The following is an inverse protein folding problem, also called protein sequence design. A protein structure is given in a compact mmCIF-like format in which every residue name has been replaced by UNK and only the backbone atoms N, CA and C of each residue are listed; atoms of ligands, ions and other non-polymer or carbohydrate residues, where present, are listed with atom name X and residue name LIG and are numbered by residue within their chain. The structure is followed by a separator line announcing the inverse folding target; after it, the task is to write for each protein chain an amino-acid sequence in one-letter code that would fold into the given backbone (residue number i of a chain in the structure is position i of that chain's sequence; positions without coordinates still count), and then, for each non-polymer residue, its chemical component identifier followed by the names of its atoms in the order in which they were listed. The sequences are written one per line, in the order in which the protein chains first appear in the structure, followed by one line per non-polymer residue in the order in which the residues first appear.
data_IF_346448642854
#
_entry.id   IF_346448642854
#
_cell.length_a   1.000
_cell.length_b   1.000
_cell.length_c   1.000
_cell.angle_alpha   90.00
_cell.angle_beta   90.00
_cell.angle_gamma   90.00
#
_symmetry.space_group_name_H-M   'P 1'
#
loop_
_entity.id
_entity.type
_entity.pdbx_description
1 polymer ?
#
# COMPACT_ATOMS: atom_id res chain seq x y z
N UNK A 1 -20.60 -12.12 7.98
CA UNK A 1 -19.66 -13.39 8.60
C UNK A 1 -19.24 -14.43 7.15
N UNK A 2 -20.25 -14.69 6.17
CA UNK A 2 -19.36 -15.18 4.72
C UNK A 2 -18.11 -14.41 4.37
N UNK A 3 -17.97 -13.23 4.01
CA UNK A 3 -16.95 -12.33 3.48
C UNK A 3 -16.18 -12.83 4.56
N UNK A 4 -16.02 -12.14 5.66
CA UNK A 4 -14.89 -12.19 6.96
C UNK A 4 -14.76 -13.59 7.01
N UNK A 5 -15.37 -14.52 7.02
CA UNK A 5 -14.76 -16.13 7.55
C UNK A 5 -14.01 -16.36 6.01
N UNK A 6 -14.69 -16.11 5.25
CA UNK A 6 -13.42 -16.27 3.64
C UNK A 6 -12.33 -15.44 3.61
N UNK A 7 -12.52 -14.00 4.19
CA UNK A 7 -11.11 -13.43 4.08
C UNK A 7 -10.21 -14.40 5.24
N UNK A 8 -10.47 -14.97 6.25
CA UNK A 8 -9.70 -15.85 7.46
C UNK A 8 -9.36 -17.20 6.98
N UNK A 9 -10.07 -18.14 5.94
CA UNK A 9 -9.62 -18.83 5.27
C UNK A 9 -8.87 -18.87 3.98
N UNK A 10 -8.97 -18.16 3.42
CA UNK A 10 -7.68 -17.52 2.44
C UNK A 10 -6.32 -17.43 3.10
N UNK A 11 -6.29 -16.31 4.35
CA UNK A 11 -5.39 -15.81 5.01
C UNK A 11 -4.79 -17.22 5.68
N UNK A 12 -5.31 -18.22 6.23
CA UNK A 12 -4.78 -19.24 6.84
C UNK A 12 -4.49 -20.09 5.88
N UNK A 13 -4.95 -20.53 4.95
CA UNK A 13 -4.09 -20.83 3.64
C UNK A 13 -3.19 -20.55 3.01
N UNK A 14 -2.89 -19.04 2.94
CA UNK A 14 -1.90 -18.06 2.43
C UNK A 14 -0.62 -18.79 3.48
N UNK A 15 -1.00 -18.31 4.94
CA UNK A 15 -0.06 -18.85 5.99
C UNK A 15 0.28 -20.20 6.38
N UNK A 16 -0.32 -21.47 5.81
CA UNK A 16 0.03 -22.62 5.54
C UNK A 16 0.86 -22.88 5.00
N UNK A 17 0.75 -22.47 3.80
CA UNK A 17 1.71 -22.39 2.93
C UNK A 17 3.04 -21.55 2.69
N UNK A 18 3.02 -20.24 3.66
CA UNK A 18 4.41 -19.87 3.48
C UNK A 18 4.73 -20.07 5.11
N UNK A 19 4.60 -20.98 5.64
CA UNK A 19 5.21 -21.40 7.05
C UNK A 19 6.66 -21.98 7.24
N UNK A 20 7.38 -21.75 6.18
CA UNK A 20 8.92 -21.83 5.98
C UNK A 20 9.74 -20.74 6.08
N UNK A 21 8.93 -19.59 5.68
CA UNK A 21 9.15 -18.25 5.49
C UNK A 21 9.23 -17.40 6.44
N UNK A 22 7.83 -17.20 7.27
CA UNK A 22 7.52 -16.38 8.34
C UNK A 22 8.27 -17.18 9.35
N UNK A 23 8.41 -16.27 10.27
CA UNK A 23 9.21 -15.83 11.82
C UNK A 23 7.87 -16.21 12.75
N UNK A 24 7.57 -17.20 13.07
CA UNK A 24 6.27 -17.35 13.68
C UNK A 24 5.86 -16.04 15.04
N UNK A 25 7.16 -15.81 16.01
CA UNK A 25 6.85 -15.00 16.99
C UNK A 25 6.20 -14.01 16.28
N UNK A 26 6.78 -12.91 15.63
CA UNK A 26 7.03 -11.92 14.86
C UNK A 26 5.22 -11.92 13.74
N UNK A 27 4.67 -13.24 13.26
CA UNK A 27 3.25 -13.06 13.02
C UNK A 27 2.46 -13.24 14.29
N UNK A 28 2.63 -13.82 14.95
CA UNK A 28 1.63 -13.85 16.68
C UNK A 28 1.42 -12.32 17.18
N UNK A 29 2.80 -11.76 17.21
CA UNK A 29 3.32 -10.33 17.73
C UNK A 29 1.91 -8.99 16.62
N UNK A 30 2.63 -9.66 15.50
CA UNK A 30 1.79 -8.92 14.65
C UNK A 30 0.41 -8.88 14.38
N UNK A 31 -0.28 -9.63 14.92
CA UNK A 31 -1.79 -10.07 15.30
C UNK A 31 -1.81 -9.54 16.55
N UNK A 32 -1.07 -9.62 17.91
CA UNK A 32 -1.40 -9.22 18.71
C UNK A 32 -1.80 -7.76 18.74
N UNK A 33 -0.39 -7.08 18.05
CA UNK A 33 -0.93 -5.48 18.08
C UNK A 33 -1.75 -4.78 17.24
N UNK A 34 -2.11 -5.74 16.21
CA UNK A 34 -3.27 -5.44 15.59
C UNK A 34 -4.56 -5.75 16.37
N UNK A 35 -4.74 -6.64 16.77
CA UNK A 35 -5.94 -6.92 18.21
C UNK A 35 -6.17 -5.37 19.19
N UNK A 36 -4.95 -5.29 19.44
CA UNK A 36 -4.80 -4.57 20.28
C UNK A 36 -5.09 -3.21 20.17
N UNK A 37 -4.69 -3.04 19.09
CA UNK A 37 -5.40 -1.13 18.22
C UNK A 37 -6.07 -1.06 18.31
N UNK A 38 -6.87 -2.41 17.77
CA UNK A 38 -8.45 -2.49 16.56
C UNK A 38 -9.60 -2.11 18.70
N UNK A 39 -9.32 -2.96 19.21
CA UNK A 39 -9.69 -3.13 20.58
C UNK A 39 -9.84 -1.48 21.12
N UNK A 40 -8.38 -1.00 21.58
CA UNK A 40 -8.19 0.37 22.24
C UNK A 40 -8.87 1.37 21.02
N UNK A 41 -9.16 0.97 19.55
CA UNK A 41 -9.57 2.37 18.82
C UNK A 41 -11.12 2.14 19.20
N UNK A 42 -11.85 1.15 19.10
CA UNK A 42 -13.16 0.87 18.91
C UNK A 42 -13.87 1.15 20.56
N UNK A 43 -12.92 1.14 21.26
CA UNK A 43 -13.18 0.91 23.22
C UNK A 43 -13.33 2.89 22.79
N UNK A 44 -11.71 3.14 22.44
CA UNK A 44 -11.66 5.06 22.44
C UNK A 44 -12.80 5.64 21.96
N UNK A 45 -13.23 5.36 20.36
CA UNK A 45 -14.54 5.82 20.02
C UNK A 45 -15.84 5.99 20.83
N UNK A 46 -16.20 4.79 21.22
CA UNK A 46 -17.47 4.45 22.21
C UNK A 46 -17.31 5.45 23.32
N UNK A 47 -16.47 5.06 24.33
CA UNK A 47 -16.48 5.67 25.84
C UNK A 47 -16.39 6.82 26.15
N UNK A 48 -15.27 7.51 24.91
CA UNK A 48 -14.48 9.10 25.16
C UNK A 48 -15.12 9.70 23.82
N UNK A 49 -15.94 9.14 22.91
CA UNK A 49 -16.15 10.26 21.79
C UNK A 49 -17.76 10.06 21.48
N UNK A 50 -17.96 8.74 22.09
CA UNK A 50 -19.69 7.87 21.67
C UNK A 50 -20.26 8.55 20.12
N UNK A 51 -18.99 7.67 19.37
CA UNK A 51 -18.95 7.88 18.07
C UNK A 51 -19.08 5.96 17.35
N UNK A 52 -19.96 5.49 16.89
CA UNK A 52 -19.57 4.74 16.12
C UNK A 52 -18.20 4.36 14.76
N UNK A 53 -17.70 5.31 14.72
CA UNK A 53 -16.85 5.74 13.25
C UNK A 53 -15.74 6.91 13.77
N UNK A 54 -14.75 6.78 12.82
CA UNK A 54 -13.73 8.25 12.90
C UNK A 54 -14.83 9.13 12.19
N UNK A 55 -14.03 10.79 12.08
CA UNK A 55 -14.85 11.29 11.23
C UNK A 55 -14.42 11.62 10.01
N UNK A 56 -15.29 12.52 9.11
CA UNK A 56 -14.88 11.94 7.68
C UNK A 56 -14.98 11.26 7.16
N UNK A 57 -14.27 10.66 5.95
CA UNK A 57 -14.34 9.19 5.26
C UNK A 57 -15.23 8.26 5.68
N UNK A 58 -14.77 7.97 7.17
CA UNK A 58 -14.74 6.76 7.73
C UNK A 58 -16.69 6.80 8.12
N UNK A 59 -17.27 7.90 8.67
CA UNK A 59 -18.26 8.20 8.46
C UNK A 59 -19.31 8.55 7.48
N UNK A 60 -18.74 9.12 6.16
CA UNK A 60 -19.69 8.91 5.11
C UNK A 60 -19.97 7.46 4.44
N UNK A 61 -18.67 6.91 4.54
CA UNK A 61 -18.55 5.16 3.97
C UNK A 61 -19.84 4.16 4.66
N UNK A 62 -19.76 4.92 6.06
CA UNK A 62 -20.41 4.07 6.93
C UNK A 62 -22.37 4.38 7.05
N UNK A 63 -22.16 6.05 6.90
CA UNK A 63 -23.80 6.11 6.83
C UNK A 63 -24.05 5.93 5.47
N UNK A 64 -23.18 5.60 4.51
CA UNK A 64 -23.70 5.44 2.48
C UNK A 64 -24.00 3.65 2.91
N UNK A 65 -23.29 3.14 3.48
CA UNK A 65 -23.79 1.38 3.79
C UNK A 65 -24.69 1.21 4.06
N UNK A 66 -24.63 2.14 5.47
CA UNK A 66 -26.31 2.16 6.11
C UNK A 66 -27.63 2.47 5.43
N UNK A 67 -27.75 3.77 4.66
CA UNK A 67 -28.79 3.96 3.30
C UNK A 67 -28.70 3.14 1.99
N UNK A 68 -27.57 1.93 1.82
CA UNK A 68 -27.89 1.29 1.33
C UNK A 68 -28.64 -0.23 1.54
N UNK A 69 -28.21 -0.68 2.83
CA UNK A 69 -28.59 -1.56 3.68
C UNK A 69 -30.75 -1.55 4.42
N UNK A 70 -30.73 -0.07 4.12
CA UNK A 70 -32.03 0.33 4.54
C UNK A 70 -32.70 0.86 3.71
N UNK A 71 -33.02 1.37 2.32
CA UNK A 71 -33.15 1.92 1.55
C UNK A 71 -33.04 1.75 0.23
N UNK A 72 -32.10 0.87 0.20
CA UNK A 72 -31.88 0.21 -0.95
C UNK A 72 -31.00 1.61 -2.27
N UNK A 73 -30.71 2.55 -1.76
CA UNK A 73 -30.43 3.34 -2.79
C UNK A 73 -28.63 3.76 -3.08
N UNK A 74 -28.41 3.95 -4.20
CA UNK A 74 -27.05 3.92 -4.65
C UNK A 74 -26.26 5.70 -4.79
N UNK A 75 -27.55 6.25 -5.07
CA UNK A 75 -27.66 7.35 -5.91
C UNK A 75 -26.63 8.76 -4.82
N UNK A 76 -26.01 9.09 -5.41
CA UNK A 76 -25.20 10.42 -5.03
C UNK A 76 -23.28 9.65 -4.86
N UNK A 77 -23.81 8.07 -4.52
CA UNK A 77 -22.42 7.94 -4.03
C UNK A 77 -20.86 7.68 -4.61
N UNK A 78 -19.87 8.50 -3.82
CA UNK A 78 -18.62 8.38 -4.59
C UNK A 78 -18.00 7.25 -4.05
N UNK A 79 -16.79 6.24 -4.73
CA UNK A 79 -16.52 5.24 -4.53
C UNK A 79 -16.96 3.93 -4.61
N UNK A 80 -17.80 4.24 -5.00
CA UNK A 80 -19.32 2.89 -5.04
C UNK A 80 -18.44 1.25 -4.49
N UNK A 81 -17.30 0.81 -5.46
CA UNK A 81 -16.87 -0.43 -4.91
C UNK A 81 -16.74 -0.72 -3.06
N UNK A 82 -16.15 0.53 -2.78
CA UNK A 82 -15.92 0.23 -0.91
C UNK A 82 -17.41 0.11 -0.35
N UNK A 83 -18.09 0.88 -0.46
CA UNK A 83 -19.42 1.02 0.01
C UNK A 83 -20.02 -0.02 -0.13
N UNK A 84 -20.07 -0.76 -1.65
CA UNK A 84 -20.85 -2.25 -1.67
C UNK A 84 -20.15 -3.10 -0.97
N UNK A 85 -18.51 -3.09 -0.68
CA UNK A 85 -18.26 -4.45 -0.19
C UNK A 85 -18.33 -4.23 0.99
N UNK A 86 -18.56 -2.88 1.55
CA UNK A 86 -18.44 -2.32 3.47
C UNK A 86 -20.75 -3.07 3.39
N UNK A 87 -21.20 -2.60 2.40
CA UNK A 87 -22.33 -3.51 2.30
C UNK A 87 -22.54 -5.26 2.30
N UNK A 88 -21.76 -6.00 1.71
CA UNK A 88 -21.51 -7.25 1.37
C UNK A 88 -21.23 -7.58 3.11
N UNK A 89 -20.06 -7.09 3.38
CA UNK A 89 -19.76 -7.33 5.17
C UNK A 89 -21.11 -7.73 5.84
N UNK A 90 -21.83 -6.40 6.15
CA UNK A 90 -22.65 -6.19 7.02
C UNK A 90 -24.19 -7.21 6.53
N UNK A 91 -24.51 -7.61 5.29
CA UNK A 91 -25.88 -8.04 5.17
C UNK A 91 -25.45 -9.43 5.50
N UNK A 92 -24.22 -10.02 5.36
CA UNK A 92 -23.89 -10.81 5.94
C UNK A 92 -23.38 -11.50 7.36
N UNK A 93 -23.35 -10.17 7.97
CA UNK A 93 -23.00 -10.61 9.55
C UNK A 93 -23.94 -10.46 10.69
N UNK A 94 -23.42 -11.01 11.64
CA UNK A 94 -24.88 -11.62 12.38
C UNK A 94 -25.94 -10.12 13.48
N UNK A 95 -25.27 -8.92 13.06
CA UNK A 95 -25.83 -7.81 13.24
C UNK A 95 -24.89 -6.72 12.85
N UNK A 96 -25.05 -5.49 12.46
CA UNK A 96 -24.96 -4.10 11.63
C UNK A 96 -24.10 -3.77 12.52
N UNK A 97 -22.46 -3.89 12.59
CA UNK A 97 -21.94 -2.71 13.09
C UNK A 97 -20.47 -2.65 12.40
N UNK A 98 -19.88 -1.86 12.58
CA UNK A 98 -18.66 -0.99 12.47
C UNK A 98 -17.83 -2.00 12.58
N UNK A 99 -17.80 -2.76 13.66
CA UNK A 99 -16.62 -3.36 13.88
C UNK A 99 -16.29 -4.75 12.87
N UNK A 100 -17.27 -5.25 11.69
CA UNK A 100 -17.21 -6.63 11.01
C UNK A 100 -16.24 -5.94 10.23
N UNK A 101 -16.43 -4.28 9.60
CA UNK A 101 -15.85 -3.91 9.05
C UNK A 101 -14.04 -3.93 9.02
N UNK A 102 -14.45 -3.13 10.23
CA UNK A 102 -12.97 -2.76 10.97
C UNK A 102 -12.02 -4.34 11.01
N UNK A 103 -12.58 -5.27 11.20
CA UNK A 103 -11.85 -6.77 11.15
C UNK A 103 -11.81 -6.84 9.52
N UNK A 104 -12.50 -6.76 8.65
CA UNK A 104 -12.13 -7.20 7.40
C UNK A 104 -11.24 -6.24 6.79
N UNK A 105 -11.18 -5.24 7.01
CA UNK A 105 -10.39 -4.40 6.64
C UNK A 105 -8.58 -4.53 7.39
N UNK A 106 -8.54 -4.75 8.63
CA UNK A 106 -7.40 -5.57 8.98
C UNK A 106 -7.10 -6.86 8.30
N UNK A 107 -7.74 -7.68 7.89
CA UNK A 107 -8.23 -8.61 7.12
C UNK A 107 -7.25 -8.39 5.97
N UNK A 108 -7.69 -7.60 5.29
CA UNK A 108 -7.12 -7.33 4.06
C UNK A 108 -5.59 -7.01 3.85
N UNK A 109 -5.45 -5.58 4.65
CA UNK A 109 -4.06 -5.45 5.07
C UNK A 109 -2.96 -6.56 4.97
N UNK A 110 -3.61 -7.76 6.22
CA UNK A 110 -3.08 -8.97 6.39
C UNK A 110 -2.93 -9.74 4.99
N UNK A 111 -4.00 -9.78 4.31
CA UNK A 111 -3.95 -10.68 2.54
C UNK A 111 -3.46 -10.15 1.72
N UNK A 112 -3.79 -8.46 1.88
CA UNK A 112 -2.46 -8.27 0.80
C UNK A 112 -0.49 -8.18 1.22
N UNK A 113 -0.32 -7.99 2.31
CA UNK A 113 1.10 -8.54 2.72
C UNK A 113 1.16 -10.20 2.53
N UNK A 114 0.46 -11.36 2.90
CA UNK A 114 0.75 -12.58 2.38
C UNK A 114 1.03 -12.70 1.15
N UNK A 115 -0.12 -12.21 0.25
CA UNK A 115 -0.05 -12.39 -1.28
C UNK A 115 1.17 -11.52 -1.86
N UNK A 116 1.46 -10.74 -0.98
CA UNK A 116 3.04 -9.90 -1.82
C UNK A 116 4.08 -11.09 -1.31
N UNK A 117 4.37 -11.78 -0.29
CA UNK A 117 4.92 -12.35 0.09
C UNK A 117 5.07 -14.06 -0.59
N UNK A 118 3.98 -14.31 -0.92
CA UNK A 118 3.29 -16.08 -2.58
C UNK A 118 4.03 -15.08 -3.90
N UNK A 119 3.82 -14.04 -3.99
CA UNK A 119 4.15 -13.62 -5.43
C UNK A 119 6.14 -14.26 -5.62
N UNK A 120 6.89 -13.26 -4.16
CA UNK A 120 7.94 -13.90 -4.29
C UNK A 120 8.36 -14.88 -3.58
N UNK A 121 7.39 -16.19 -3.10
CA UNK A 121 7.70 -17.32 -2.23
C UNK A 121 8.67 -18.19 -3.13
N UNK A 122 8.70 -18.30 -4.28
CA UNK A 122 9.82 -18.71 -4.92
C UNK A 122 11.30 -18.48 -4.94
N UNK A 123 11.31 -17.14 -4.79
CA UNK A 123 12.37 -16.64 -5.09
C UNK A 123 12.93 -16.25 -3.47
N UNK A 124 12.41 -16.36 -2.62
CA UNK A 124 12.43 -16.19 -1.07
C UNK A 124 13.12 -17.67 -1.08
N UNK A 125 12.50 -18.82 -1.02
CA UNK A 125 12.52 -20.14 -0.63
C UNK A 125 14.32 -20.78 -1.36
N UNK A 126 14.43 -19.80 -1.92
CA UNK A 126 16.02 -19.92 -3.21
C UNK A 126 16.71 -19.39 -2.46
N UNK A 127 17.02 -18.24 -1.64
CA UNK A 127 18.04 -17.53 -1.23
C UNK A 127 17.52 -16.63 0.04
N UNK A 128 16.61 -16.54 0.81
CA UNK A 128 16.09 -16.28 2.23
C UNK A 128 15.25 -17.77 2.64
N UNK A 129 16.28 -17.77 4.15
CA UNK A 129 15.72 -18.26 5.30
C UNK A 129 14.66 -18.17 5.30
N UNK A 130 14.02 -16.29 5.98
CA UNK A 130 13.18 -16.34 6.81
C UNK A 130 13.01 -14.37 6.20
N UNK A 131 11.66 -13.94 6.08
CA UNK A 131 11.05 -12.66 6.10
C UNK A 131 12.13 -11.80 7.17
N UNK A 132 12.97 -10.55 7.05
CA UNK A 132 13.61 -9.55 7.83
C UNK A 132 12.28 -9.32 8.73
N UNK A 133 13.10 -8.87 9.98
CA UNK A 133 11.71 -8.54 10.76
C UNK A 133 11.49 -6.78 10.23
N UNK A 134 12.77 -6.04 10.06
CA UNK A 134 12.30 -4.59 9.59
C UNK A 134 11.12 -4.49 8.90
N UNK A 135 10.77 -5.76 7.48
CA UNK A 135 9.27 -5.73 6.61
C UNK A 135 8.36 -5.76 7.58
N UNK A 136 8.05 -6.78 8.51
CA UNK A 136 7.37 -6.64 9.81
C UNK A 136 6.85 -5.42 10.02
N UNK A 137 8.00 -4.64 10.88
CA UNK A 137 7.69 -3.39 11.20
C UNK A 137 7.54 -2.28 10.35
N UNK A 138 8.00 -2.07 9.51
CA UNK A 138 7.35 -1.52 8.83
C UNK A 138 5.96 -1.88 7.66
N UNK A 139 5.77 -2.80 7.85
CA UNK A 139 3.59 -3.31 6.92
C UNK A 139 3.08 -3.74 8.29
N UNK A 140 2.77 -5.07 8.77
CA UNK A 140 1.64 -5.82 9.59
C UNK A 140 1.75 -5.45 10.79
N UNK A 141 2.98 -4.90 11.12
CA UNK A 141 3.70 -4.84 12.78
C UNK A 141 3.58 -3.40 13.26
N UNK A 142 3.12 -2.68 11.83
CA UNK A 142 3.60 -0.89 12.10
C UNK A 142 2.33 -0.37 12.97
N UNK A 143 2.08 0.43 14.53
CA UNK A 143 1.20 1.04 14.19
C UNK A 143 0.16 1.99 13.61
N UNK A 144 1.09 2.77 13.06
CA UNK A 144 0.83 3.88 12.56
C UNK A 144 -0.44 2.74 10.68
N UNK A 145 -0.02 1.79 10.29
CA UNK A 145 -0.47 1.22 9.27
C UNK A 145 -1.19 0.25 9.96
N UNK A 146 -1.12 0.15 10.80
CA UNK A 146 -2.67 -0.67 11.14
C UNK A 146 -3.73 0.35 11.74
N UNK A 147 -3.38 1.26 12.58
CA UNK A 147 -4.23 2.45 12.96
C UNK A 147 -4.94 3.10 11.45
N UNK A 148 -3.89 3.22 11.07
CA UNK A 148 -4.64 3.89 9.64
C UNK A 148 -5.67 3.16 8.70
N UNK A 149 -5.42 2.19 8.66
CA UNK A 149 -6.37 1.04 7.36
C UNK A 149 -6.82 0.66 8.37
N UNK A 150 -6.89 0.23 9.76
CA UNK A 150 -8.42 -1.00 10.29
C UNK A 150 -9.26 0.06 10.05
N UNK A 151 -9.42 1.59 9.90
CA UNK A 151 -10.37 2.24 9.92
C UNK A 151 -11.39 2.03 9.06
N UNK A 152 -12.71 2.91 8.82
CA UNK A 152 -13.71 2.21 7.74
C UNK A 152 -12.89 2.73 6.01
N UNK A 153 -12.52 2.57 5.84
CA UNK A 153 -11.48 3.88 4.79
C UNK A 153 -11.24 2.73 3.66
N UNK A 154 -11.14 3.21 1.89
CA UNK A 154 -11.24 2.39 0.95
C UNK A 154 -9.47 2.21 0.37
N UNK A 155 -8.75 3.04 1.64
CA UNK A 155 -7.33 3.06 0.97
C UNK A 155 -6.80 1.04 1.29
N UNK A 156 -7.49 0.66 2.37
CA UNK A 156 -6.88 -1.23 2.18
C UNK A 156 -7.24 -1.96 0.97
N UNK A 157 -8.35 -1.65 0.88
CA UNK A 157 -9.33 -2.33 -0.22
C UNK A 157 -9.04 -2.26 -1.34
N UNK A 158 -8.19 -0.73 -1.80
CA UNK A 158 -7.71 -0.20 -2.74
C UNK A 158 -6.05 -1.03 -2.93
N UNK A 159 -5.15 -1.09 -1.91
CA UNK A 159 -4.18 -2.08 -1.40
C UNK A 159 -4.32 -3.31 -1.73
N UNK A 160 -5.02 -4.02 -1.60
CA UNK A 160 -5.52 -5.59 -1.62
C UNK A 160 -5.70 -5.89 -2.80
N UNK A 161 -6.76 -4.73 -3.68
CA UNK A 161 -6.85 -5.28 -4.98
C UNK A 161 -5.56 -5.03 -5.91
N UNK A 162 -4.83 -3.73 -5.62
CA UNK A 162 -3.54 -3.62 -6.24
C UNK A 162 -2.58 -4.80 -5.99
N UNK A 163 -2.34 -5.18 -5.29
CA UNK A 163 -1.44 -6.30 -4.85
C UNK A 163 -2.09 -7.20 -5.17
N UNK A 164 -3.57 -8.01 -5.42
CA UNK A 164 -4.46 -8.72 -6.02
C UNK A 164 -3.82 -8.68 -7.96
N UNK A 165 -4.41 -8.05 -7.98
CA UNK A 165 -3.92 -7.56 -9.51
C UNK A 165 -2.49 -7.93 -10.10
N UNK A 166 -1.33 -7.51 -9.16
CA UNK A 166 0.05 -8.20 -9.25
C UNK A 166 -0.17 -9.46 -9.83
N UNK A 167 -0.40 -10.13 -8.40
CA UNK A 167 -0.65 -11.78 -8.04
C UNK A 167 -1.16 -12.36 -9.68
N UNK A 168 -2.20 -11.68 -9.67
CA UNK A 168 -3.31 -12.45 -10.70
C UNK A 168 -2.61 -12.44 -12.16
N UNK A 169 -2.11 -11.50 -12.49
CA UNK A 169 -1.09 -11.34 -13.62
C UNK A 169 0.16 -12.55 -13.36
N UNK A 170 0.65 -12.75 -12.44
CA UNK A 170 1.70 -13.69 -12.37
C UNK A 170 1.29 -15.34 -12.04
N UNK A 171 -0.07 -14.91 -12.14
CA UNK A 171 -0.83 -16.56 -12.27
C UNK A 171 -0.92 -16.87 -13.40
N UNK A 172 -0.92 -15.93 -14.68
CA UNK A 172 -1.29 -16.25 -16.09
C UNK A 172 -0.08 -16.48 -16.71
N UNK A 173 1.43 -16.32 -16.28
CA UNK A 173 2.85 -16.42 -16.74
C UNK A 173 2.82 -17.75 -17.46
N UNK A 174 2.54 -18.92 -16.98
CA UNK A 174 2.66 -20.40 -17.08
C UNK A 174 1.68 -21.18 -18.60
N UNK A 175 0.84 -20.06 -18.93
CA UNK A 175 -0.13 -20.58 -19.34
C UNK A 175 -0.06 -20.25 -21.10
N UNK A 176 -0.57 -21.43 -21.94
CA UNK A 176 -0.73 -20.87 -23.36
C UNK A 176 -0.65 -19.90 -23.71
N UNK A 177 0.25 -19.26 -24.56
CA UNK A 177 -0.49 -17.92 -25.57
C UNK A 177 -1.53 -17.45 -25.74
N UNK A 178 -2.82 -18.19 -26.71
CA UNK A 178 -4.04 -17.92 -26.96
C UNK A 178 -4.79 -17.91 -25.31
N UNK A 179 -4.78 -18.80 -24.27
CA UNK A 179 -5.76 -18.61 -23.25
C UNK A 179 -4.98 -17.37 -22.37
N UNK A 180 -3.34 -16.86 -22.02
CA UNK A 180 -3.02 -15.92 -22.00
C UNK A 180 -3.27 -14.72 -22.06
N UNK A 181 -3.38 -14.47 -23.34
CA UNK A 181 -4.03 -13.73 -24.38
C UNK A 181 -5.74 -13.33 -23.98
N UNK A 182 -6.56 -14.05 -23.91
CA UNK A 182 -8.11 -14.43 -23.70
C UNK A 182 -7.98 -13.50 -22.37
N UNK A 183 -7.45 -14.47 -21.27
CA UNK A 183 -6.96 -13.46 -20.00
C UNK A 183 -7.06 -12.45 -19.94
N UNK A 184 -6.23 -12.37 -20.45
CA UNK A 184 -5.31 -10.03 -20.59
C UNK A 184 -6.53 -9.30 -20.27
N UNK A 185 -7.49 -9.40 -21.01
CA UNK A 185 -8.69 -8.83 -21.68
C UNK A 185 -9.60 -8.90 -20.67
N UNK A 186 -10.10 -9.88 -19.70
CA UNK A 186 -11.28 -9.58 -18.96
C UNK A 186 -10.36 -9.44 -17.53
N UNK A 187 -9.17 -9.52 -17.38
CA UNK A 187 -8.39 -9.17 -16.55
C UNK A 187 -8.14 -7.66 -16.37
N UNK A 188 -7.95 -6.86 -17.49
CA UNK A 188 -7.55 -5.62 -17.56
C UNK A 188 -9.04 -5.05 -17.04
N UNK A 189 -10.42 -5.48 -18.04
CA UNK A 189 -11.70 -5.23 -17.25
C UNK A 189 -12.01 -4.86 -16.11
N UNK A 190 -12.16 -6.14 -15.59
CA UNK A 190 -12.50 -6.68 -13.93
C UNK A 190 -11.73 -5.68 -13.11
N UNK A 191 -10.41 -5.29 -12.95
CA UNK A 191 -9.13 -4.56 -11.76
C UNK A 191 -9.45 -3.19 -12.52
N UNK A 192 -10.20 -2.70 -13.97
CA UNK A 192 -10.05 -1.42 -14.20
C UNK A 192 -11.34 -0.52 -13.46
N UNK A 193 -12.96 -1.82 -13.66
CA UNK A 193 -13.48 -1.05 -13.05
C UNK A 193 -13.68 -1.51 -11.24
N UNK A 194 -12.99 -2.34 -10.71
CA UNK A 194 -12.66 -2.77 -9.48
C UNK A 194 -11.90 -1.35 -8.68
N UNK A 195 -10.77 -1.20 -9.46
CA UNK A 195 -9.66 0.28 -9.14
C UNK A 195 -10.54 1.54 -9.42
N UNK A 196 -10.76 1.93 -10.67
CA UNK A 196 -11.41 3.12 -11.12
C UNK A 196 -12.20 3.29 -9.82
N UNK A 197 -13.53 2.67 -9.99
CA UNK A 197 -14.27 3.20 -8.32
C UNK A 197 -14.19 3.15 -7.01
N UNK A 198 -13.03 3.19 -6.52
CA UNK A 198 -12.12 3.07 -5.65
C UNK A 198 -11.62 4.24 -5.48
N UNK A 199 -10.98 4.64 -6.81
CA UNK A 199 -9.70 5.58 -6.85
C UNK A 199 -9.53 6.04 -7.98
N UNK A 200 -10.04 6.86 -8.80
CA UNK A 200 -10.06 7.38 -10.60
C UNK A 200 -9.04 7.27 -10.90
N UNK A 201 -7.40 6.98 -10.34
CA UNK A 201 -6.15 7.25 -11.00
C UNK A 201 -6.04 5.56 -10.80
N UNK A 202 -6.87 4.56 -10.14
CA UNK A 202 -6.61 3.09 -10.44
C UNK A 202 -6.18 2.57 -11.75
N UNK A 203 -6.54 3.21 -12.77
CA UNK A 203 -6.33 2.89 -14.03
C UNK A 203 -4.93 3.24 -13.86
N UNK A 204 -4.05 3.61 -13.92
CA UNK A 204 -2.67 4.40 -14.45
C UNK A 204 -2.20 2.60 -13.77
N UNK A 205 -2.81 2.21 -12.45
CA UNK A 205 -1.88 0.84 -12.15
C UNK A 205 -2.13 -0.31 -12.97
N UNK A 206 -3.85 -0.04 -13.42
CA UNK A 206 -3.72 -1.50 -14.63
C UNK A 206 -2.97 -0.99 -16.21
N UNK A 207 -2.99 0.00 -16.30
CA UNK A 207 -1.77 0.46 -17.68
C UNK A 207 -0.35 -0.16 -17.47
N UNK A 208 0.25 0.55 -16.13
CA UNK A 208 1.30 -0.03 -15.54
C UNK A 208 1.65 -1.07 -15.81
N UNK A 209 0.90 -2.06 -14.65
CA UNK A 209 1.12 -3.50 -14.91
C UNK A 209 1.38 -3.94 -16.17
N UNK A 210 -0.05 -4.03 -17.00
CA UNK A 210 -0.16 -4.77 -18.40
C UNK A 210 1.12 -3.90 -19.10
N UNK A 211 1.88 -2.80 -18.96
CA UNK A 211 3.23 -2.47 -19.77
C UNK A 211 4.22 -3.57 -19.42
N UNK A 212 4.22 -3.53 -18.22
CA UNK A 212 5.80 -4.18 -17.31
C UNK A 212 4.84 -5.48 -18.11
N UNK A 213 4.28 -6.84 -18.05
CA UNK A 213 3.40 -7.58 -18.39
C UNK A 213 3.79 -7.96 -19.79
N UNK A 214 3.69 -6.73 -21.16
CA UNK A 214 4.31 -7.20 -22.59
C UNK A 214 5.83 -6.46 -22.20
N UNK A 215 6.53 -5.57 -21.67
CA UNK A 215 7.95 -6.04 -21.84
C UNK A 215 8.84 -7.06 -20.87
N UNK A 216 8.08 -7.72 -20.10
CA UNK A 216 8.65 -9.30 -19.61
C UNK A 216 8.28 -10.69 -20.35
N UNK A 217 7.56 -10.02 -22.00
CA UNK A 217 7.10 -11.12 -22.89
C UNK A 217 9.12 -11.73 -23.26
N UNK A 218 8.63 -12.82 -23.50
CA UNK A 218 9.65 -13.79 -23.97
C UNK A 218 9.91 -13.15 -25.89
N UNK A 219 8.68 -13.74 -26.24
CA UNK A 219 9.04 -13.76 -28.19
C UNK A 219 8.54 -12.62 -28.28
N UNK A 220 9.01 -11.96 -29.91
CA UNK A 220 8.90 -10.73 -30.09
C UNK A 220 7.35 -11.18 -30.83
N UNK A 221 7.20 -12.12 -31.54
CA UNK A 221 5.39 -12.48 -31.64
C UNK A 221 4.29 -12.18 -30.47
N UNK A 222 4.36 -12.81 -29.36
CA UNK A 222 4.24 -12.28 -27.99
C UNK A 222 3.72 -10.78 -28.01
N UNK A 223 4.58 -9.80 -27.75
CA UNK A 223 4.77 -8.64 -27.73
C UNK A 223 4.16 -7.70 -28.60
N UNK A 224 3.94 -7.87 -30.02
CA UNK A 224 3.30 -7.40 -31.25
C UNK A 224 1.97 -7.29 -30.58
N UNK A 225 1.43 -8.65 -30.42
CA UNK A 225 0.31 -9.11 -29.91
C UNK A 225 -0.41 -8.50 -28.62
N UNK A 226 0.22 -8.44 -28.02
CA UNK A 226 -0.05 -7.85 -26.55
C UNK A 226 0.39 -6.14 -26.78
N UNK A 227 1.00 -5.73 -27.75
CA UNK A 227 0.82 -4.32 -27.70
C UNK A 227 -0.77 -3.73 -28.61
N UNK A 228 -0.92 -4.67 -28.94
CA UNK A 228 -1.91 -4.48 -30.34
C UNK A 228 -3.37 -4.92 -29.26
N UNK A 229 -3.31 -5.64 -28.09
CA UNK A 229 -4.47 -5.59 -27.00
C UNK A 229 -4.20 -4.16 -26.14
N UNK A 230 -2.67 -4.75 -25.43
CA UNK A 230 -2.60 -2.55 -24.73
C UNK A 230 -3.35 -1.50 -25.67
N UNK A 231 -3.25 -1.08 -26.38
CA UNK A 231 -3.55 -0.05 -27.25
C UNK A 231 -5.03 -0.16 -27.56
N UNK A 232 -5.64 -1.39 -27.97
CA UNK A 232 -7.10 -1.53 -28.10
C UNK A 232 -7.58 -1.29 -26.84
N UNK A 233 -7.11 -1.80 -25.09
CA UNK A 233 -7.59 -1.66 -23.79
C UNK A 233 -7.54 0.14 -23.72
N UNK A 234 -6.16 0.57 -24.00
CA UNK A 234 -5.90 1.87 -23.58
C UNK A 234 -7.37 2.65 -24.58
N UNK A 235 -7.48 2.72 -25.53
CA UNK A 235 -8.66 3.26 -26.28
C UNK A 235 -9.77 3.01 -26.00
N UNK A 236 -10.25 2.28 -25.62
CA UNK A 236 -11.04 1.84 -25.00
C UNK A 236 -11.24 2.89 -23.62
N UNK A 237 -10.89 2.53 -22.20
CA UNK A 237 -10.30 2.68 -21.02
C UNK A 237 -10.19 4.37 -21.25
N UNK A 238 -9.11 4.93 -22.53
CA UNK A 238 -9.08 6.22 -22.22
C UNK A 238 -10.31 7.15 -22.65
N UNK A 239 -11.45 6.51 -23.76
CA UNK A 239 -12.50 7.10 -23.97
C UNK A 239 -13.61 7.20 -23.13
N UNK A 240 -13.62 6.22 -21.93
CA UNK A 240 -14.48 5.64 -21.18
C UNK A 240 -14.32 6.82 -20.07
N UNK A 241 -12.80 7.45 -19.73
CA UNK A 241 -12.46 7.95 -18.94
C UNK A 241 -12.17 9.92 -19.40
N UNK A 242 -12.25 10.12 -20.27
CA UNK A 242 -11.98 11.34 -20.82
C UNK A 242 -13.04 12.81 -20.07
N UNK A 243 -14.20 12.54 -20.08
CA UNK A 243 -14.81 13.31 -19.12
C UNK A 243 -14.75 13.10 -18.09
N UNK A 244 -14.61 12.12 -17.22
CA UNK A 244 -13.93 12.12 -15.44
C UNK A 244 -12.42 12.47 -15.73
N UNK A 245 -11.59 12.98 -16.37
CA UNK A 245 -10.36 13.27 -15.93
C UNK A 245 -9.56 14.95 -16.39
N UNK A 246 -11.15 15.45 -16.98
CA UNK A 246 -11.60 16.83 -17.41
C UNK A 246 -12.01 17.58 -15.64
N UNK A 247 -12.41 16.53 -15.20
CA UNK A 247 -12.91 16.96 -14.38
C UNK A 247 -12.49 16.69 -12.93
N UNK A 248 -11.51 16.09 -12.88
CA UNK A 248 -10.21 15.55 -12.27
C UNK A 248 -8.99 16.89 -11.78
N UNK A 249 -8.94 17.34 -13.58
CA UNK A 249 -8.07 18.35 -13.50
C UNK A 249 -8.39 19.77 -13.02
N UNK A 250 -9.88 20.12 -13.28
CA UNK A 250 -10.43 21.06 -12.62
C UNK A 250 -10.24 20.93 -11.36
N UNK A 251 -10.67 19.91 -10.45
CA UNK A 251 -10.74 19.57 -9.24
C UNK A 251 -8.88 19.80 -8.46
N UNK A 252 -8.06 19.64 -8.90
CA UNK A 252 -6.86 19.39 -8.32
C UNK A 252 -6.29 21.03 -8.06
N UNK A 253 -6.95 21.98 -8.54
CA UNK A 253 -6.17 23.43 -8.12
C UNK A 253 -6.93 23.42 -6.79
N UNK A 254 -7.97 23.18 -5.98
CA UNK A 254 -8.35 22.90 -5.32
C UNK A 254 -8.05 22.27 -4.07
N UNK A 255 -7.54 20.77 -4.34
CA UNK A 255 -7.00 20.01 -3.51
C UNK A 255 -5.77 20.37 -3.29
N UNK A 256 -4.58 21.41 -3.97
CA UNK A 256 -3.70 21.56 -4.04
C UNK A 256 -3.28 23.05 -3.02
N UNK A 257 -4.60 23.67 -3.19
CA UNK A 257 -4.79 24.63 -2.09
C UNK A 257 -5.25 24.02 -0.74
N UNK A 258 -5.76 23.09 -0.89
CA UNK A 258 -5.89 22.46 0.81
C UNK A 258 -4.83 21.74 1.17
N UNK A 259 -3.59 21.26 0.19
CA UNK A 259 -2.53 20.19 0.72
C UNK A 259 -1.45 21.07 0.74
N UNK A 260 -1.53 22.42 0.86
CA UNK A 260 -0.47 23.18 1.64
C UNK A 260 0.92 23.68 0.34
N UNK A 261 0.57 23.62 -1.18
CA UNK A 261 1.35 23.43 -1.89
C UNK A 261 1.63 24.50 -2.73
N UNK A 262 2.72 24.63 -2.73
CA UNK A 262 2.87 25.75 -3.67
C UNK A 262 3.10 25.10 -5.39
N UNK A 263 2.21 25.55 -5.91
CA UNK A 263 2.39 25.27 -7.49
C UNK A 263 3.49 24.90 -8.61
N UNK A 264 3.69 24.03 -9.25
CA UNK A 264 5.15 23.61 -10.17
C UNK A 264 6.16 22.55 -9.63
N UNK A 265 7.41 22.40 -10.30
CA UNK A 265 8.11 21.53 -10.39
C UNK A 265 9.13 21.65 -8.85
N UNK A 266 8.38 22.71 -8.23
CA UNK A 266 9.21 22.84 -6.51
C UNK A 266 8.14 22.34 -5.30
N UNK A 267 6.80 22.70 -5.95
CA UNK A 267 5.88 22.05 -5.24
C UNK A 267 5.79 20.07 -5.29
N UNK A 268 6.31 19.79 -6.73
CA UNK A 268 6.55 18.34 -6.96
C UNK A 268 7.41 17.42 -6.20
N UNK A 269 8.49 17.99 -6.14
CA UNK A 269 9.57 17.81 -5.18
C UNK A 269 9.47 17.33 -3.79
N UNK A 270 8.74 18.68 -3.24
CA UNK A 270 9.08 19.19 -2.09
C UNK A 270 7.68 17.93 -1.51
N UNK A 271 6.83 17.58 -2.22
CA UNK A 271 5.65 16.37 -1.92
C UNK A 271 6.09 15.18 -1.98
N UNK A 272 7.38 15.24 -2.82
CA UNK A 272 7.65 13.83 -2.83
C UNK A 272 8.44 13.50 -0.99
N UNK A 273 9.27 14.41 -0.92
CA UNK A 273 9.81 14.15 0.46
C UNK A 273 8.60 13.85 1.26
N UNK A 274 7.94 15.28 1.56
CA UNK A 274 6.25 15.31 2.63
C UNK A 274 5.84 14.27 2.98
N UNK A 275 5.36 13.70 1.57
CA UNK A 275 4.83 11.65 1.64
C UNK A 275 5.36 10.77 2.34
N UNK A 276 6.77 10.90 2.10
CA UNK A 276 7.61 10.01 2.61
C UNK A 276 7.90 9.74 4.37
N UNK A 277 8.18 11.43 4.51
CA UNK A 277 8.58 11.75 5.91
C UNK A 277 7.52 11.83 6.96
N UNK A 278 6.70 12.89 6.68
CA UNK A 278 5.65 13.87 7.45
C UNK A 278 4.49 13.13 7.26
N UNK A 279 3.29 13.57 8.62
CA UNK A 279 4.20 14.19 9.54
C UNK A 279 4.72 13.22 10.57
N UNK A 280 6.13 13.64 11.00
CA UNK A 280 6.53 13.19 11.73
C UNK A 280 6.04 13.09 13.40
N UNK A 281 7.05 12.34 13.94
CA UNK A 281 6.33 11.62 15.09
C UNK A 281 5.88 13.17 16.08
N UNK A 282 6.51 13.96 16.39
CA UNK A 282 6.41 15.39 16.64
C UNK A 282 4.74 16.08 16.33
N UNK A 283 4.34 16.06 15.26
CA UNK A 283 3.40 16.16 14.65
C UNK A 283 2.02 15.18 15.42
N UNK A 284 2.51 13.99 15.30
CA UNK A 284 1.21 13.31 16.15
C UNK A 284 1.22 13.03 17.72
N UNK A 285 2.36 13.56 18.01
CA UNK A 285 1.88 14.21 19.87
C UNK A 285 1.10 15.51 19.77
N UNK A 286 0.86 16.03 18.88
CA UNK A 286 0.58 17.33 18.78
C UNK A 286 -1.12 17.43 17.93
N UNK A 287 -1.92 16.10 18.13
CA UNK A 287 -2.82 15.70 17.17
C UNK A 287 -3.63 16.82 17.35
N UNK A 288 -3.92 17.51 18.48
CA UNK A 288 -5.07 19.05 18.28
C UNK A 288 -5.06 19.66 17.81
N UNK A 289 -3.81 20.07 17.40
CA UNK A 289 -3.01 21.04 16.46
C UNK A 289 -2.74 20.88 14.88
N UNK A 290 -3.13 19.96 14.69
CA UNK A 290 -2.67 19.60 13.58
C UNK A 290 -3.65 18.04 12.71
N UNK A 291 -4.55 18.06 13.52
CA UNK A 291 -5.39 16.75 13.11
C UNK A 291 -7.06 17.68 13.33
N UNK A 292 -7.65 17.43 12.35
CA UNK A 292 -9.36 18.20 12.28
C UNK A 292 -10.00 17.10 13.39
N UNK A 293 -9.52 15.69 13.20
CA UNK A 293 -10.00 14.85 13.94
C UNK A 293 -8.89 14.32 14.76
N UNK A 294 -8.50 13.45 15.75
CA UNK A 294 -7.91 12.81 16.48
C UNK A 294 -8.04 11.79 17.62
N UNK A 295 -7.87 10.71 17.84
CA UNK A 295 -7.81 9.62 18.83
C UNK A 295 -6.59 9.54 19.93
N UNK A 296 -6.61 9.39 20.86
CA UNK A 296 -5.59 9.22 21.71
C UNK A 296 -4.52 7.56 21.44
N UNK A 297 -5.48 6.63 21.05
CA UNK A 297 -5.34 5.61 20.15
C UNK A 297 -4.07 6.11 18.56
N UNK A 298 -4.99 6.89 17.93
CA UNK A 298 -4.29 7.17 16.78
C UNK A 298 -3.24 8.46 16.94
N UNK A 299 -2.94 9.32 18.11
CA UNK A 299 -1.58 9.61 18.12
C UNK A 299 -0.07 8.91 18.54
N UNK A 300 -0.91 8.04 19.40
CA UNK A 300 -0.09 7.17 20.03
C UNK A 300 0.37 6.28 18.92
N UNK A 301 -0.32 5.51 17.95
CA UNK A 301 0.17 4.60 16.89
C UNK A 301 0.57 5.55 16.20
N UNK A 302 0.80 6.46 15.75
CA UNK A 302 1.01 7.10 14.50
C UNK A 302 2.81 7.85 14.78
N UNK A 303 2.76 7.90 16.61
CA UNK A 303 3.95 8.70 16.79
C UNK A 303 5.00 7.28 17.14
N UNK A 304 4.47 6.23 17.08
CA UNK A 304 5.14 4.94 17.30
C UNK A 304 5.46 4.35 15.81
N UNK A 305 4.65 4.42 15.20
CA UNK A 305 4.37 3.93 13.81
C UNK A 305 6.03 5.08 13.06
N UNK A 306 5.28 6.36 13.03
CA UNK A 306 6.16 7.30 12.52
C UNK A 306 7.58 7.28 13.07
N UNK A 307 8.17 6.72 13.88
CA UNK A 307 9.58 6.62 14.78
C UNK A 307 9.76 5.12 14.24
N UNK A 308 9.04 4.26 13.82
CA UNK A 308 9.64 3.08 13.29
C UNK A 308 10.03 3.38 12.01
N UNK A 309 9.11 4.09 11.21
CA UNK A 309 9.86 4.28 9.81
C UNK A 309 10.11 5.07 9.38
N UNK A 310 10.55 6.21 10.44
CA UNK A 310 12.22 7.40 10.37
C UNK A 310 13.12 6.65 10.79
N UNK A 311 13.33 5.02 11.02
CA UNK A 311 14.40 4.38 10.90
C UNK A 311 14.75 3.40 10.54
N UNK A 312 13.41 3.12 9.66
CA UNK A 312 13.75 1.76 8.84
C UNK A 312 13.97 2.33 7.36
N UNK A 313 13.29 3.73 7.03
CA UNK A 313 13.38 3.90 5.47
C UNK A 313 14.99 4.52 5.36
N UNK A 314 15.44 5.04 6.32
CA UNK A 314 16.79 5.35 6.07
C UNK A 314 17.98 4.42 5.92
N UNK A 315 17.09 3.42 6.52
CA UNK A 315 17.96 1.88 6.50
C UNK A 315 17.72 1.30 4.85
N UNK A 316 16.79 1.65 4.66
CA UNK A 316 16.48 0.94 3.00
C UNK A 316 16.74 1.62 2.17
N UNK A 317 17.21 3.12 2.40
CA UNK A 317 17.38 4.01 1.30
C UNK A 317 18.72 3.90 1.29
N UNK A 318 19.64 3.52 2.06
CA UNK A 318 21.20 3.64 1.88
C UNK A 318 21.20 2.17 1.41
N UNK A 319 20.75 0.92 1.47
CA UNK A 319 20.97 -0.17 0.91
C UNK A 319 20.56 -0.21 -0.40
N UNK A 320 19.67 0.84 -0.96
CA UNK A 320 19.25 0.90 -2.56
C UNK A 320 20.61 1.50 -2.82
N UNK A 321 20.89 3.35 -2.28
CA UNK A 321 22.20 3.55 -2.89
C UNK A 321 23.28 2.74 -2.86
N UNK A 322 23.87 2.36 -1.72
CA UNK A 322 24.94 1.25 -1.76
C UNK A 322 25.15 0.17 -2.92
N UNK A 323 23.78 -0.41 -3.08
CA UNK A 323 23.46 -1.38 -3.99
C UNK A 323 22.76 -1.13 -5.09
N UNK A 324 23.36 0.43 -5.76
CA UNK A 324 22.20 0.93 -6.98
C UNK A 324 22.37 0.16 -7.94
N UNK A 325 23.64 0.12 -8.69
CA UNK A 325 24.00 -0.64 -10.06
C UNK A 325 24.19 -2.17 -10.03
N UNK A 326 23.92 -3.00 -8.77
CA UNK A 326 23.73 -4.37 -8.36
C UNK A 326 22.40 -4.79 -9.14
N UNK A 327 21.25 -3.65 -8.07
CA UNK A 327 20.06 -3.95 -7.88
C UNK A 327 19.64 -3.81 -9.29
N UNK A 328 20.10 -2.92 -9.75
CA UNK A 328 19.44 -2.66 -11.32
C UNK A 328 19.76 -3.67 -12.17
N UNK A 329 20.85 -4.11 -11.99
CA UNK A 329 21.64 -5.08 -12.87
C UNK A 329 21.11 -6.66 -12.42
N UNK A 330 20.96 -7.07 -11.00
CA UNK A 330 21.00 -8.41 -10.84
C UNK A 330 19.05 -9.04 -10.27
N UNK A 331 19.01 -7.64 -9.42
CA UNK A 331 18.04 -7.50 -8.21
C UNK A 331 16.79 -7.01 -8.74
N UNK A 332 16.63 -6.61 -10.32
CA UNK A 332 15.28 -6.44 -10.91
C UNK A 332 14.91 -7.74 -11.12
N UNK A 333 14.50 -8.48 -10.45
CA UNK A 333 13.60 -9.40 -10.51
C UNK A 333 12.26 -9.05 -11.09
N UNK A 334 11.62 -9.37 -12.03
CA UNK A 334 10.83 -9.25 -13.20
C UNK A 334 9.40 -8.65 -11.88
N UNK A 335 9.30 -8.97 -11.16
CA UNK A 335 8.62 -8.75 -10.17
C UNK A 335 8.48 -7.53 -8.76
N UNK A 336 9.81 -7.13 -8.64
CA UNK A 336 10.36 -5.64 -7.95
C UNK A 336 9.75 -5.11 -8.58
N UNK A 337 10.23 -4.44 -9.95
CA UNK A 337 9.53 -3.71 -10.59
C UNK A 337 7.97 -3.58 -10.57
N UNK A 338 7.13 -4.45 -10.27
CA UNK A 338 5.47 -4.09 -10.55
C UNK A 338 5.64 -3.18 -8.90
N UNK A 339 6.15 -4.02 -7.95
CA UNK A 339 5.47 -3.47 -6.62
C UNK A 339 6.54 -1.98 -6.71
N UNK A 340 7.52 -1.86 -7.17
CA UNK A 340 8.18 -0.37 -7.15
C UNK A 340 7.68 0.56 -8.51
N UNK A 341 7.09 0.18 -9.29
CA UNK A 341 6.66 0.70 -10.23
C UNK A 341 5.26 1.57 -9.65
N UNK A 342 3.95 0.78 -9.59
CA UNK A 342 3.20 0.83 -8.39
C UNK A 342 3.57 1.77 -7.64
N UNK A 343 4.66 1.50 -6.43
CA UNK A 343 4.93 2.44 -5.78
C UNK A 343 5.40 3.92 -6.11
N UNK A 344 6.08 4.27 -7.15
CA UNK A 344 6.20 5.84 -8.05
C UNK A 344 5.33 6.44 -7.89
N UNK A 345 3.82 5.35 -8.86
CA UNK A 345 3.25 5.76 -9.20
C UNK A 345 2.01 6.55 -8.50
N UNK A 346 2.14 6.05 -7.02
CA UNK A 346 1.64 6.28 -6.24
C UNK A 346 1.73 7.95 -5.78
N UNK A 347 3.35 7.52 -5.34
CA UNK A 347 4.12 9.31 -4.61
C UNK A 347 4.19 9.79 -6.07
N UNK A 348 4.00 9.73 -7.31
CA UNK A 348 3.55 10.87 -7.98
C UNK A 348 2.17 11.18 -8.12
N UNK A 349 0.92 10.55 -8.02
CA UNK A 349 0.08 10.75 -8.24
C UNK A 349 -0.45 11.98 -7.01
N UNK A 350 0.09 10.97 -5.83
CA UNK A 350 -0.28 12.02 -4.44
C UNK A 350 0.70 13.53 -4.50
N UNK A 351 2.25 12.88 -4.94
CA UNK A 351 2.71 14.36 -4.80
C UNK A 351 1.87 15.33 -6.06
N UNK A 352 1.39 15.23 -6.75
CA UNK A 352 0.73 16.04 -8.31
C UNK A 352 -0.68 16.55 -7.88
N UNK A 353 -1.63 15.47 -7.22
CA UNK A 353 -3.01 16.32 -6.75
C UNK A 353 -3.27 16.57 -5.69
N UNK A 354 -2.34 16.11 -4.42
CA UNK A 354 -2.28 16.73 -2.69
C UNK A 354 -1.28 17.38 -2.64
N UNK A 355 -0.16 17.66 -3.45
CA UNK A 355 0.91 18.74 -2.94
C UNK A 355 1.90 17.83 -2.08
N UNK A 356 1.33 16.46 -1.53
CA UNK A 356 2.30 15.78 -0.77
C UNK A 356 1.60 15.69 0.75
N UNK A 357 0.34 15.89 0.61
CA UNK A 357 -0.42 15.84 1.93
C UNK A 357 -0.14 14.64 2.60
N UNK A 358 -0.13 14.79 3.90
CA UNK A 358 0.69 14.14 5.02
C UNK A 358 -0.38 13.17 5.58
N UNK A 359 -1.73 12.88 5.07
CA UNK A 359 -2.51 11.60 5.62
C UNK A 359 -2.12 10.50 5.91
N UNK A 360 -2.53 10.27 6.78
CA UNK A 360 -1.60 9.08 7.90
C UNK A 360 -2.19 8.04 6.86
N UNK A 361 -3.67 8.12 6.51
CA UNK A 361 -4.02 6.76 5.61
C UNK A 361 -3.18 6.12 4.70
N UNK A 362 -2.62 7.58 3.34
CA UNK A 362 -1.40 7.21 2.59
C UNK A 362 -0.43 6.64 2.97
N UNK A 363 0.30 7.05 4.03
CA UNK A 363 1.14 6.40 4.54
C UNK A 363 1.55 4.67 4.78
N UNK A 364 -0.06 4.63 5.77
CA UNK A 364 -0.08 3.17 5.36
C UNK A 364 -0.30 2.37 4.44
N UNK A 365 -0.58 2.74 3.18
CA UNK A 365 -0.46 2.31 2.19
C UNK A 365 0.96 2.33 1.54
N UNK A 366 1.62 3.57 1.74
CA UNK A 366 3.03 3.39 0.65
C UNK A 366 4.52 2.54 1.77
N UNK A 367 3.90 2.46 3.56
CA UNK A 367 4.75 1.78 3.91
C UNK A 367 4.81 0.19 4.12
N UNK A 368 3.59 -0.36 3.40
CA UNK A 368 3.06 -1.59 3.13
C UNK A 368 4.00 -1.63 1.61
N UNK A 369 4.15 -1.18 0.53
CA UNK A 369 4.44 -1.01 -0.41
C UNK A 369 5.94 -0.95 -0.33
N UNK A 370 6.18 -0.23 0.10
CA UNK A 370 7.83 -0.06 0.81
C UNK A 370 8.66 -1.33 1.05
N UNK A 371 7.91 -1.86 1.76
CA UNK A 371 7.80 -3.04 2.96
C UNK A 371 8.00 -4.07 1.75
N UNK A 372 7.33 -4.32 1.08
CA UNK A 372 7.21 -5.40 -0.29
C UNK A 372 8.24 -5.06 -1.58
N UNK A 373 8.38 -4.25 -1.68
CA UNK A 373 9.46 -4.11 -2.94
C UNK A 373 10.48 -3.76 -2.19
N UNK A 374 10.94 -3.92 -1.14
CA UNK A 374 12.24 -4.44 -0.68
C UNK A 374 12.82 -5.41 -0.15
N UNK A 375 11.51 -6.24 -0.45
CA UNK A 375 11.78 -8.06 0.33
C UNK A 375 12.70 -8.74 -0.55
N UNK A 376 12.76 -8.28 -1.85
CA UNK A 376 14.69 -9.29 -2.46
C UNK A 376 15.54 -8.45 -2.31
N UNK A 377 15.57 -7.06 -1.86
CA UNK A 377 16.85 -6.57 -1.36
C UNK A 377 17.81 -7.44 -0.18
N UNK A 378 16.63 -7.98 0.56
CA UNK A 378 17.53 -8.95 1.12
C UNK A 378 18.27 -9.83 1.07
N UNK A 379 17.54 -10.96 -0.33
CA UNK A 379 18.51 -11.92 -0.51
C UNK A 379 19.31 -12.22 -0.77
N UNK A 380 19.77 -11.27 -1.81
CA UNK A 380 20.95 -11.42 -2.25
C UNK A 380 22.37 -11.51 -1.80
N UNK A 381 22.42 -11.43 -0.37
CA UNK A 381 23.44 -10.68 0.25
C UNK A 381 23.92 -12.36 0.72
N UNK A 382 23.23 -13.14 1.07
CA UNK A 382 24.01 -14.76 1.48
C UNK A 382 24.89 -15.37 0.69
N UNK A 383 24.82 -15.12 -0.68
CA UNK A 383 25.07 -15.46 -1.64
C UNK A 383 26.49 -15.25 -2.05
N UNK A 384 27.16 -13.92 -1.54
CA UNK A 384 28.16 -13.50 -1.65
C UNK A 384 29.39 -13.88 -0.71
N UNK A 385 29.13 -14.69 -0.32
CA UNK A 385 30.29 -15.98 1.02
C UNK A 385 31.73 -15.42 0.99
N UNK A 386 32.18 -14.71 -0.09
CA UNK A 386 34.23 -14.43 -0.22
C UNK A 386 34.24 -12.78 -0.29
N UNK A 387 33.35 -12.30 0.48
CA UNK A 387 33.78 -10.31 0.79
C UNK A 387 34.62 -10.85 2.03
N UNK A 388 36.17 -10.45 2.00
CA UNK A 388 37.17 -10.29 2.96
C UNK A 388 37.07 -9.49 3.91
N UNK A 389 37.52 -9.60 5.44
CA UNK A 389 36.41 -8.99 6.71
C UNK A 389 37.23 -7.74 6.79
N UNK A 390 38.41 -7.27 6.29
CA UNK A 390 38.83 -6.02 5.68
C UNK A 390 37.66 -5.16 5.11
N UNK A 391 37.36 -5.55 4.19
CA UNK A 391 36.34 -4.80 3.34
C UNK A 391 34.90 -4.62 4.40
N UNK A 392 34.54 -5.32 4.60
CA UNK A 392 33.24 -5.43 6.02
C UNK A 392 33.50 -4.38 7.27
N UNK A 393 34.65 -4.24 7.83
CA UNK A 393 35.00 -3.18 8.39
C UNK A 393 34.75 -1.74 8.12
N UNK A 394 35.54 -1.45 6.68
CA UNK A 394 35.40 -0.16 6.39
C UNK A 394 33.70 0.11 5.58
N UNK A 395 32.82 -0.77 5.38
CA UNK A 395 31.85 -1.18 4.59
C UNK A 395 30.67 -0.51 5.59
N UNK A 396 31.17 -1.10 6.80
CA UNK A 396 29.91 -0.72 8.43
C UNK A 396 30.21 0.21 8.51
N UNK A 397 31.62 1.02 8.39
CA UNK A 397 31.61 2.46 8.97
C UNK A 397 30.89 3.47 8.04
N UNK A 398 31.63 3.05 6.98
CA UNK A 398 30.50 3.83 5.43
C UNK A 398 29.33 3.46 5.32
N UNK A 399 28.70 2.30 5.92
CA UNK A 399 26.90 2.41 6.35
C UNK A 399 26.67 3.39 7.78
N UNK A 400 27.38 3.25 8.57
CA UNK A 400 27.16 4.23 9.66
C UNK A 400 27.13 5.82 9.80
N UNK A 401 28.13 5.71 8.26
CA UNK A 401 28.21 7.44 8.57
C UNK A 401 27.05 7.70 7.46
N UNK A 402 26.31 6.96 6.28
CA UNK A 402 25.44 7.50 5.16
C UNK A 402 24.11 6.90 6.24
N UNK A 403 24.07 6.41 7.17
CA UNK A 403 23.11 6.12 7.75
C UNK A 403 22.92 7.32 8.87
N UNK A 404 23.79 7.83 9.87
CA UNK A 404 23.44 8.72 10.09
C UNK A 404 23.50 10.27 9.46
N UNK A 405 23.88 10.13 8.44
CA UNK A 405 23.62 11.73 7.28
C UNK A 405 22.34 11.47 7.14
N UNK A 406 21.91 10.38 6.42
CA UNK A 406 20.49 10.05 6.21
C UNK A 406 19.45 10.35 7.24
N UNK A 407 19.69 10.13 7.91
CA UNK A 407 18.71 10.28 9.33
C UNK A 407 19.08 11.69 9.90
N UNK A 408 20.08 12.09 9.86
CA UNK A 408 20.20 13.76 10.20
C UNK A 408 19.26 14.07 8.83
N UNK A 409 19.44 13.92 7.90
CA UNK A 409 18.63 14.79 6.36
C UNK A 409 16.86 14.57 6.76
N UNK A 410 16.85 13.44 7.08
CA UNK A 410 15.51 12.92 7.25
C UNK A 410 15.00 13.61 8.43
N UNK A 411 15.68 13.59 9.36
CA UNK A 411 15.29 14.70 11.23
C UNK A 411 15.01 16.19 10.50
N UNK A 412 16.43 16.93 9.78
CA UNK A 412 16.16 18.01 8.91
C UNK A 412 15.03 18.58 8.50
N UNK A 413 14.61 17.49 7.50
CA UNK A 413 14.00 17.53 6.69
C UNK A 413 12.14 17.43 7.14
N UNK A 414 12.43 16.34 8.20
CA UNK A 414 11.27 16.17 9.25
C UNK A 414 10.58 17.28 10.43
N UNK A 415 11.41 17.78 10.63
CA UNK A 415 11.74 19.21 11.81
C UNK A 415 11.01 20.62 10.60
N UNK A 416 11.88 20.94 9.39
CA UNK A 416 11.25 21.59 8.81
C UNK A 416 10.36 21.42 7.95
N UNK A 417 9.30 20.12 7.60
CA UNK A 417 8.14 19.88 7.46
C UNK A 417 7.32 20.02 8.99
N UNK A 418 7.57 19.98 9.93
CA UNK A 418 6.50 20.07 11.38
C UNK A 418 6.41 20.94 11.67
N UNK A 419 7.11 22.01 11.84
CA UNK A 419 7.13 23.97 11.71
C UNK A 419 6.31 24.06 10.44
#
# INVERSE_FOLDING_TARGET
MSVVFVEIVILMILIKSQKRIHRLPMLLGSFLIQMLILFLYRAELQFFWNREVHWSDAEYYWNATMRLLNEGSIEGIYNTTYVYYSYLIQRFSPFYSVFWNNISNTLLLNLAFFLSVQIFKKNLETTMTKIPYSVYFLTIANPLVIYSLMRNLKDVLFLFLTVLSVYALFALIPRNLILKTMLLIPYAFLFHTLLVNIRPWGDVIIVGNMFLFIIHSRRKSEKILFLAVFFGVIFVLAASLYTKAISWLSARDLLLEQGTGQSGWGGFLTGFGRILVGPGPIRSILGETYFQFYTYTGNASSFVGSLIAWFILPYYLTRVLLNFKRLFKQNLSQWNMYFFLILLEIIAIYSYFYGGSTELRFRGVLYVLVGISFLPTFSNMKKSGKVTITTLYSFKQSELLAYSAILFLFVVLGITNSI
#
